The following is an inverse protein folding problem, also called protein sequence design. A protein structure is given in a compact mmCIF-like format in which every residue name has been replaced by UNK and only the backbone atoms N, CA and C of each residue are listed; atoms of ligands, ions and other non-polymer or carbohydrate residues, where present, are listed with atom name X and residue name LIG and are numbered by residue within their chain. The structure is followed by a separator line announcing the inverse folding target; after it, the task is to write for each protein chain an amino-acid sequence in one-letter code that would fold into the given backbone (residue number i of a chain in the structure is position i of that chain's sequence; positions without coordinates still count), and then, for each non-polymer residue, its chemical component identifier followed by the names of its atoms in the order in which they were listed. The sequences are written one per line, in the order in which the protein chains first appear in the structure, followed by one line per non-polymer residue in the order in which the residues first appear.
data_IF_669398769473
#
_entry.id   IF_669398769473
#
_cell.length_a   1.000
_cell.length_b   1.000
_cell.length_c   1.000
_cell.angle_alpha   90.00
_cell.angle_beta   90.00
_cell.angle_gamma   90.00
#
_symmetry.space_group_name_H-M   'P 1'
#
loop_
_entity.id
_entity.type
_entity.pdbx_description
1 polymer ?
#
# COMPACT_ATOMS: atom_id res chain seq x y z
N UNK A 1 -58.16 -1.97 37.31
CA UNK A 1 -57.78 -3.60 37.00
C UNK A 1 -58.75 -3.36 35.38
N UNK A 2 -58.00 -2.21 34.35
CA UNK A 2 -56.63 -2.59 33.84
C UNK A 2 -56.85 -3.51 32.96
N UNK A 3 -56.43 -3.20 31.46
CA UNK A 3 -56.15 -2.13 30.84
C UNK A 3 -56.54 -2.22 29.19
N UNK A 4 -56.91 -1.30 28.32
CA UNK A 4 -57.12 -1.04 26.82
C UNK A 4 -55.32 -1.20 26.38
N UNK A 5 -55.20 -1.48 25.15
CA UNK A 5 -53.70 -0.98 24.10
C UNK A 5 -53.11 -2.37 23.61
N UNK A 6 -52.84 -2.28 22.47
CA UNK A 6 -51.93 -3.14 21.74
C UNK A 6 -50.73 -1.93 21.00
N UNK A 7 -49.37 -2.40 21.78
CA UNK A 7 -48.13 -1.73 21.51
C UNK A 7 -48.00 -3.11 21.57
N UNK A 8 -46.73 -3.22 20.63
CA UNK A 8 -46.00 -2.73 19.73
C UNK A 8 -44.71 -2.31 20.63
N UNK A 9 -43.51 -3.64 19.96
CA UNK A 9 -41.92 -3.58 20.63
C UNK A 9 -41.59 -5.39 20.19
N UNK A 10 -41.25 -5.36 18.86
CA UNK A 10 -40.05 -5.29 18.83
C UNK A 10 -39.07 -6.04 19.23
N UNK A 11 -39.05 -7.35 19.10
CA UNK A 11 -37.52 -8.31 19.61
C UNK A 11 -37.47 -8.98 18.29
N UNK A 12 -36.87 -8.58 17.29
CA UNK A 12 -35.83 -9.79 16.33
C UNK A 12 -35.01 -10.51 16.77
N UNK A 13 -35.50 -11.99 16.76
CA UNK A 13 -34.68 -13.41 17.25
C UNK A 13 -33.55 -12.89 16.98
N UNK A 14 -32.04 -13.09 17.48
CA UNK A 14 -31.04 -13.21 17.25
C UNK A 14 -30.71 -14.32 16.03
N UNK A 15 -30.17 -14.01 14.72
CA UNK A 15 -29.29 -14.93 14.19
C UNK A 15 -28.26 -14.63 14.79
N UNK A 16 -27.65 -15.91 15.28
CA UNK A 16 -25.97 -15.96 15.44
C UNK A 16 -25.51 -15.39 13.69
N UNK A 17 -25.02 -14.81 13.81
CA UNK A 17 -24.25 -14.30 12.99
C UNK A 17 -22.74 -14.71 13.27
N UNK A 18 -21.97 -15.47 12.68
CA UNK A 18 -20.97 -16.51 12.93
C UNK A 18 -19.86 -15.17 11.70
N UNK A 19 -19.76 -13.72 12.95
CA UNK A 19 -19.20 -13.18 11.97
C UNK A 19 -17.84 -13.88 11.37
N UNK A 20 -17.32 -13.59 10.36
CA UNK A 20 -15.67 -14.11 10.20
C UNK A 20 -14.93 -13.24 11.05
N UNK A 21 -13.94 -13.63 11.69
CA UNK A 21 -13.18 -13.23 12.09
C UNK A 21 -11.85 -12.62 11.32
N UNK A 22 -12.33 -11.98 9.94
CA UNK A 22 -11.56 -12.01 8.76
C UNK A 22 -10.80 -10.16 8.79
N UNK A 23 -10.96 -9.72 9.78
CA UNK A 23 -10.63 -8.43 10.33
C UNK A 23 -9.59 -7.65 11.22
N UNK A 24 -8.58 -8.66 11.20
CA UNK A 24 -7.44 -8.21 11.78
C UNK A 24 -5.72 -8.80 11.51
N UNK A 25 -6.15 -9.50 9.90
CA UNK A 25 -4.75 -9.26 9.19
C UNK A 25 -4.74 -8.48 8.03
N UNK A 26 -4.82 -7.57 7.89
CA UNK A 26 -4.40 -6.76 6.58
C UNK A 26 -3.45 -5.46 7.21
N UNK A 27 -2.47 -6.29 8.41
CA UNK A 27 -1.06 -4.98 8.58
C UNK A 27 -0.09 -5.81 7.59
N UNK A 28 -0.02 -4.61 6.55
CA UNK A 28 1.11 -4.70 5.77
C UNK A 28 1.10 -4.81 4.46
N UNK A 29 -0.23 -4.01 4.16
CA UNK A 29 -0.18 -3.82 2.24
C UNK A 29 -0.06 -2.47 1.78
N UNK A 30 0.10 -1.42 2.27
CA UNK A 30 1.24 -0.58 1.60
C UNK A 30 2.08 -0.82 1.19
N UNK A 31 2.52 -1.60 0.67
CA UNK A 31 3.95 -1.14 0.09
C UNK A 31 3.71 -0.63 -1.40
N UNK A 32 3.99 1.12 -0.50
CA UNK A 32 4.36 2.46 -1.45
C UNK A 32 5.60 1.42 -2.02
N UNK A 33 5.44 1.42 -3.39
CA UNK A 33 6.34 1.14 -4.47
C UNK A 33 7.21 1.92 -4.30
N UNK A 34 8.15 2.45 -3.55
CA UNK A 34 9.00 3.48 -3.25
C UNK A 34 10.29 3.30 -4.37
N UNK A 35 10.31 3.68 -5.46
CA UNK A 35 11.33 3.42 -6.16
C UNK A 35 12.65 3.43 -5.33
N UNK A 36 13.99 2.32 -5.83
CA UNK A 36 15.20 2.87 -5.65
C UNK A 36 16.03 3.18 -6.23
N UNK A 37 17.28 3.40 -5.90
CA UNK A 37 18.10 4.01 -7.00
C UNK A 37 19.19 2.19 -7.38
N UNK A 38 19.05 2.52 -8.91
CA UNK A 38 19.75 1.24 -9.41
C UNK A 38 20.91 0.84 -8.90
N UNK A 39 22.09 1.69 -8.63
CA UNK A 39 23.28 1.64 -7.81
C UNK A 39 23.42 1.44 -6.29
N UNK A 40 22.52 2.16 -5.59
CA UNK A 40 23.03 2.42 -3.98
C UNK A 40 22.12 1.83 -3.39
N UNK A 41 20.72 1.16 -4.04
CA UNK A 41 19.59 1.13 -3.53
C UNK A 41 18.69 1.68 -2.58
N UNK A 42 19.30 3.22 -2.41
CA UNK A 42 18.53 4.30 -1.94
C UNK A 42 17.36 4.03 -2.19
N UNK A 43 16.58 5.13 -1.38
CA UNK A 43 14.98 5.32 -1.44
C UNK A 43 15.16 6.76 -2.48
N UNK A 44 14.46 6.66 -3.51
CA UNK A 44 13.89 7.98 -4.51
C UNK A 44 12.81 8.61 -3.88
N UNK A 45 13.15 10.13 -4.07
CA UNK A 45 12.39 10.98 -3.94
C UNK A 45 11.76 11.28 -5.48
N UNK A 46 10.81 11.35 -5.79
CA UNK A 46 9.87 11.71 -6.74
C UNK A 46 10.45 13.12 -7.56
N UNK A 47 10.91 13.76 -6.79
CA UNK A 47 10.94 15.61 -7.18
C UNK A 47 12.42 15.29 -7.45
N UNK A 48 13.30 14.64 -6.90
CA UNK A 48 15.10 14.88 -7.26
C UNK A 48 15.34 13.25 -7.77
N UNK A 49 14.75 12.33 -8.36
CA UNK A 49 15.49 11.33 -8.75
C UNK A 49 15.38 11.57 -10.54
N UNK A 50 17.02 11.71 -10.77
CA UNK A 50 17.31 11.12 -12.04
C UNK A 50 16.76 9.53 -12.72
N UNK A 51 15.43 9.67 -13.70
CA UNK A 51 15.24 8.57 -14.42
C UNK A 51 16.22 8.64 -15.81
N UNK A 52 16.34 7.51 -16.28
CA UNK A 52 17.05 7.24 -17.69
C UNK A 52 16.67 6.19 -17.98
N UNK A 53 16.64 5.91 -19.51
CA UNK A 53 16.48 4.15 -20.20
C UNK A 53 18.40 4.02 -20.56
N UNK A 54 18.38 2.64 -20.03
CA UNK A 54 19.30 2.36 -20.00
C UNK A 54 19.34 0.78 -20.38
N UNK A 55 19.91 -0.12 -21.40
CA UNK A 55 19.47 -1.61 -22.17
C UNK A 55 17.87 -1.21 -22.59
N UNK A 56 17.40 -0.72 -22.52
CA UNK A 56 15.70 -0.48 -22.56
C UNK A 56 14.87 -0.80 -21.89
N UNK A 57 15.61 -0.56 -20.60
CA UNK A 57 14.75 -0.12 -19.35
C UNK A 57 15.33 1.18 -18.16
N UNK A 58 13.85 1.52 -17.54
CA UNK A 58 13.86 2.38 -17.47
C UNK A 58 14.58 2.54 -15.55
N UNK A 59 15.62 2.72 -15.33
CA UNK A 59 16.53 3.04 -14.18
C UNK A 59 16.14 4.23 -13.64
N UNK A 60 16.01 4.50 -12.26
CA UNK A 60 16.15 5.41 -11.90
C UNK A 60 17.26 5.48 -10.48
N UNK A 61 17.82 6.71 -10.50
CA UNK A 61 19.02 6.93 -9.25
C UNK A 61 18.70 8.25 -8.58
N UNK A 62 19.38 8.22 -7.85
CA UNK A 62 19.37 9.35 -6.06
C UNK A 62 20.13 10.19 -6.69
N UNK A 63 21.12 10.50 -7.73
CA UNK A 63 21.78 11.47 -8.30
C UNK A 63 22.62 11.51 -9.39
N UNK A 64 23.02 12.18 -10.35
CA UNK A 64 24.18 12.73 -11.43
C UNK A 64 24.66 11.54 -11.10
N UNK A 65 25.73 11.28 -10.41
CA UNK A 65 26.94 10.83 -9.72
C UNK A 65 26.31 8.99 -9.66
N UNK A 66 25.67 8.84 -9.21
CA UNK A 66 25.53 7.42 -9.61
C UNK A 66 24.79 7.19 -10.54
N UNK A 67 23.79 7.67 -11.75
CA UNK A 67 23.95 8.01 -12.75
C UNK A 67 24.94 6.75 -13.65
N UNK A 68 26.11 7.75 -13.64
CA UNK A 68 27.31 8.08 -14.23
C UNK A 68 28.30 6.51 -13.81
N UNK A 69 28.24 6.16 -12.41
CA UNK A 69 28.75 5.21 -11.97
C UNK A 69 28.13 3.87 -13.00
N UNK A 70 26.66 3.62 -12.76
CA UNK A 70 26.07 2.74 -13.41
C UNK A 70 26.28 2.74 -14.72
N UNK A 71 26.55 3.77 -15.57
CA UNK A 71 26.56 3.46 -16.96
C UNK A 71 27.80 2.82 -17.13
N UNK A 72 28.93 3.43 -16.24
CA UNK A 72 30.56 2.96 -16.24
C UNK A 72 30.61 1.55 -15.73
N UNK A 73 29.99 1.15 -14.96
CA UNK A 73 29.86 -0.57 -14.81
C UNK A 73 29.23 -1.54 -15.60
N UNK A 74 28.63 -0.44 -16.65
CA UNK A 74 27.83 -1.00 -17.83
C UNK A 74 28.38 -1.31 -19.14
N UNK A 75 29.28 -0.39 -19.34
CA UNK A 75 30.31 -0.20 -20.57
C UNK A 75 31.66 -1.39 -20.20
#
# INVERSE_FOLDING_TARGET
MEDYYQEGDESNKTQEEEQPEDGFMRGFMEDENVATCSECDAALDDEHSVKKELDGEMHGFCSDACLKEYEESMG
#
